data_IF_616444840692
#
_entry.id   IF_616444840692
#
_cell.length_a   1.000
_cell.length_b   1.000
_cell.length_c   1.000
_cell.angle_alpha   90.00
_cell.angle_beta   90.00
_cell.angle_gamma   90.00
#
_symmetry.space_group_name_H-M   'P 1'
#
loop_
_entity.id
_entity.type
_entity.pdbx_description
1 polymer ?
#
# COMPACT_ATOMS: atom_id res chain seq x y z
N UNK A 1 -42.60 64.03 61.40
CA UNK A 1 -42.02 63.99 59.97
C UNK A 1 -42.00 63.01 59.72
N UNK A 2 -42.71 61.86 59.68
CA UNK A 2 -43.35 60.52 58.70
C UNK A 2 -42.10 59.69 58.23
N UNK A 3 -42.25 58.43 58.92
CA UNK A 3 -42.77 57.54 58.71
C UNK A 3 -42.72 56.32 57.65
N UNK A 4 -41.62 55.20 57.68
CA UNK A 4 -42.15 53.92 57.14
C UNK A 4 -41.22 53.19 55.90
N UNK A 5 -40.65 52.27 56.30
CA UNK A 5 -39.94 51.14 55.39
C UNK A 5 -41.51 50.45 54.37
N UNK A 6 -41.18 49.35 53.50
CA UNK A 6 -40.24 48.71 53.46
C UNK A 6 -39.84 47.74 51.96
N UNK A 7 -38.91 47.01 52.22
CA UNK A 7 -38.88 45.77 51.20
C UNK A 7 -39.14 45.90 49.20
N UNK A 8 -38.23 45.42 48.92
CA UNK A 8 -38.53 43.95 48.07
C UNK A 8 -38.40 44.31 46.51
N UNK A 9 -37.39 43.38 45.93
CA UNK A 9 -37.78 42.57 44.74
C UNK A 9 -37.41 43.19 43.39
N UNK A 10 -36.21 42.42 42.73
CA UNK A 10 -36.64 41.66 41.53
C UNK A 10 -36.62 42.42 40.27
N UNK A 11 -35.56 42.30 39.55
CA UNK A 11 -35.42 41.75 37.75
C UNK A 11 -35.86 43.09 36.69
N UNK A 12 -34.45 42.12 35.76
CA UNK A 12 -33.85 42.76 34.35
C UNK A 12 -34.09 43.73 33.52
N UNK A 13 -33.47 43.68 32.88
CA UNK A 13 -33.00 44.01 31.39
C UNK A 13 -32.78 45.43 30.96
N UNK A 14 -31.94 45.83 29.54
CA UNK A 14 -31.50 45.06 28.60
C UNK A 14 -30.29 45.92 28.07
N UNK A 15 -29.82 44.73 27.02
CA UNK A 15 -28.79 45.04 25.67
C UNK A 15 -27.62 45.95 25.65
N UNK A 16 -26.82 45.59 25.23
CA UNK A 16 -25.97 46.26 23.27
C UNK A 16 -24.33 45.77 23.64
N UNK A 17 -23.80 44.52 22.84
CA UNK A 17 -24.20 46.09 21.15
C UNK A 17 -24.16 45.04 19.72
N UNK A 18 -24.57 46.03 19.17
CA UNK A 18 -23.90 46.47 17.46
C UNK A 18 -24.14 45.19 16.70
N UNK A 19 -24.40 45.68 15.44
CA UNK A 19 -25.02 43.84 14.40
C UNK A 19 -23.61 43.80 13.51
N UNK A 20 -23.12 42.96 13.36
CA UNK A 20 -22.24 42.16 12.50
C UNK A 20 -23.38 41.27 11.95
N UNK A 21 -23.84 42.20 10.91
CA UNK A 21 -24.60 41.59 9.37
C UNK A 21 -23.95 40.37 8.63
N UNK A 22 -24.64 39.39 8.77
CA UNK A 22 -24.71 38.28 8.12
C UNK A 22 -24.21 38.83 6.62
N UNK A 23 -23.27 38.11 5.99
CA UNK A 23 -22.63 37.94 4.34
C UNK A 23 -22.60 36.82 3.65
N UNK A 24 -23.31 36.41 2.87
CA UNK A 24 -23.60 35.09 2.28
C UNK A 24 -22.64 34.80 1.57
N UNK A 25 -21.52 33.59 2.24
CA UNK A 25 -20.52 33.08 1.73
C UNK A 25 -21.03 31.40 2.11
N UNK A 26 -22.33 31.02 2.00
CA UNK A 26 -22.65 29.84 1.18
C UNK A 26 -22.03 29.59 0.04
N UNK A 27 -20.58 30.15 0.15
CA UNK A 27 -19.85 28.78 -0.93
C UNK A 27 -19.82 27.38 -0.19
N UNK A 28 -20.35 26.59 -0.88
CA UNK A 28 -20.40 25.06 -0.78
C UNK A 28 -19.05 24.79 -1.01
N UNK A 29 -18.60 24.59 0.34
CA UNK A 29 -17.27 23.28 0.41
C UNK A 29 -17.46 22.50 -0.19
N UNK A 30 -17.20 22.62 -1.68
CA UNK A 30 -17.30 20.91 -2.54
C UNK A 30 -16.13 20.21 -2.07
N UNK A 31 -16.75 19.17 -0.76
CA UNK A 31 -15.81 18.17 0.08
C UNK A 31 -15.09 17.80 -1.30
N UNK A 32 -13.07 18.49 -0.35
CA UNK A 32 -11.89 17.92 -1.20
C UNK A 32 -11.96 16.44 -1.44
N UNK A 33 -12.93 15.30 -0.78
CA UNK A 33 -12.36 14.12 -1.12
C UNK A 33 -13.03 13.47 -2.03
N UNK A 34 -13.66 13.79 -2.44
CA UNK A 34 -14.30 12.81 -3.74
C UNK A 34 -13.46 12.91 -4.99
N UNK A 35 -12.79 14.28 -4.94
CA UNK A 35 -12.03 14.49 -6.50
C UNK A 35 -10.41 13.69 -6.32
N UNK A 36 -9.95 13.63 -5.07
CA UNK A 36 -8.69 12.60 -5.02
C UNK A 36 -8.88 11.52 -5.33
N UNK A 37 -9.87 11.22 -4.80
CA UNK A 37 -10.20 9.44 -4.87
C UNK A 37 -10.47 9.12 -6.58
N UNK A 38 -11.58 9.88 -7.13
CA UNK A 38 -11.39 9.83 -8.46
C UNK A 38 -10.23 9.92 -9.34
N UNK A 39 -9.80 10.94 -9.37
CA UNK A 39 -8.31 11.15 -9.46
C UNK A 39 -7.51 9.56 -9.19
N UNK A 40 -7.44 9.41 -8.72
CA UNK A 40 -6.69 7.63 -7.85
C UNK A 40 -6.77 6.26 -8.85
N UNK A 41 -8.38 6.19 -8.80
CA UNK A 41 -8.73 5.13 -9.72
C UNK A 41 -8.35 5.65 -11.51
N UNK A 42 -8.74 7.16 -11.27
CA UNK A 42 -8.26 6.89 -13.20
C UNK A 42 -6.90 6.87 -13.29
N UNK A 43 -6.04 7.11 -12.30
CA UNK A 43 -4.41 6.75 -12.61
C UNK A 43 -4.15 5.63 -12.65
N UNK A 44 -4.70 5.04 -12.03
CA UNK A 44 -4.24 3.38 -11.97
C UNK A 44 -5.15 3.03 -13.19
N UNK A 45 -5.99 2.77 -13.94
CA UNK A 45 -6.77 3.11 -15.35
C UNK A 45 -5.88 3.29 -16.19
N UNK A 46 -5.22 4.49 -16.35
CA UNK A 46 -4.29 4.78 -17.16
C UNK A 46 -3.02 4.05 -16.85
N UNK A 47 -2.24 3.87 -15.80
CA UNK A 47 -1.44 3.13 -15.80
C UNK A 47 -1.94 1.60 -16.32
N UNK A 48 -2.96 1.30 -16.11
CA UNK A 48 -2.71 -0.18 -16.65
C UNK A 48 -3.11 -0.03 -18.41
N UNK A 49 -3.98 0.76 -18.73
CA UNK A 49 -3.94 1.12 -20.87
C UNK A 49 -2.71 1.21 -21.30
N UNK A 50 -1.78 2.58 -20.29
CA UNK A 50 -0.73 2.81 -20.86
C UNK A 50 0.54 1.88 -20.92
N UNK A 51 0.40 0.89 -19.93
CA UNK A 51 1.20 0.19 -19.48
C UNK A 51 0.90 -1.69 -20.99
N UNK A 52 -0.20 -1.73 -21.14
CA UNK A 52 -0.47 -2.64 -22.13
C UNK A 52 -0.10 -2.12 -23.30
N UNK A 53 -0.70 -1.15 -23.92
CA UNK A 53 -0.17 -0.23 -24.86
C UNK A 53 1.37 -0.47 -25.23
N UNK A 54 2.23 -0.47 -23.78
CA UNK A 54 4.15 -0.18 -23.43
C UNK A 54 4.37 -1.26 -24.29
N UNK A 55 3.44 -2.10 -23.32
CA UNK A 55 4.08 -3.63 -23.55
C UNK A 55 3.89 -4.24 -24.38
N UNK A 56 2.41 -4.02 -25.45
CA UNK A 56 2.50 -4.11 -27.25
C UNK A 56 3.42 -3.95 -27.88
N UNK A 57 3.69 -2.81 -27.74
CA UNK A 57 4.75 -1.61 -28.81
C UNK A 57 5.63 -2.04 -28.35
N UNK A 58 6.55 -2.41 -26.97
CA UNK A 58 8.23 -3.00 -27.37
C UNK A 58 8.28 -4.32 -27.27
N UNK A 59 7.47 -5.18 -27.52
CA UNK A 59 7.14 -6.75 -27.90
C UNK A 59 6.83 -6.60 -29.07
N UNK A 60 6.34 -6.02 -29.84
CA UNK A 60 6.15 -5.98 -31.38
C UNK A 60 7.73 -5.20 -32.34
N UNK A 61 7.83 -4.25 -31.52
CA UNK A 61 9.57 -3.64 -32.32
C UNK A 61 10.37 -4.59 -31.81
N UNK A 62 10.42 -5.17 -30.54
CA UNK A 62 11.52 -6.55 -30.34
C UNK A 62 11.70 -7.35 -31.26
N UNK A 63 10.77 -7.84 -31.25
CA UNK A 63 10.74 -9.20 -32.37
C UNK A 63 10.66 -9.15 -33.84
N UNK A 64 10.38 -7.76 -34.14
CA UNK A 64 10.61 -7.49 -35.46
C UNK A 64 11.48 -7.06 -35.89
N UNK A 65 12.76 -6.46 -34.95
CA UNK A 65 13.96 -6.20 -35.18
C UNK A 65 15.32 -6.99 -34.62
N UNK A 66 14.64 -8.18 -34.16
CA UNK A 66 15.48 -8.80 -33.01
C UNK A 66 16.58 -8.03 -32.25
N UNK A 67 15.91 -7.22 -31.18
CA UNK A 67 16.58 -6.47 -30.81
C UNK A 67 16.46 -6.69 -29.68
N UNK A 68 17.30 -7.63 -28.64
CA UNK A 68 17.39 -8.14 -27.46
C UNK A 68 17.65 -6.86 -26.66
N UNK A 69 18.03 -5.58 -26.98
CA UNK A 69 18.19 -4.56 -26.09
C UNK A 69 16.61 -3.87 -25.14
N UNK A 70 15.51 -4.32 -26.11
CA UNK A 70 14.41 -3.86 -25.43
C UNK A 70 13.82 -5.03 -24.38
N UNK A 71 14.27 -6.13 -24.54
CA UNK A 71 13.98 -7.50 -23.56
C UNK A 71 13.69 -6.78 -21.93
N UNK A 72 14.80 -6.04 -21.54
CA UNK A 72 14.94 -5.69 -20.05
C UNK A 72 13.79 -5.04 -19.63
N UNK A 73 13.34 -3.60 -20.89
CA UNK A 73 12.45 -2.76 -21.09
C UNK A 73 10.94 -3.63 -21.29
N UNK A 74 11.08 -4.66 -22.07
CA UNK A 74 9.84 -5.51 -21.81
C UNK A 74 9.71 -5.99 -20.80
N UNK A 75 10.22 -6.96 -19.85
CA UNK A 75 10.57 -7.43 -18.58
C UNK A 75 9.98 -6.08 -17.24
N UNK A 76 10.38 -4.93 -17.45
CA UNK A 76 10.16 -4.10 -16.23
C UNK A 76 8.76 -3.09 -16.55
N UNK A 77 8.05 -3.05 -17.96
CA UNK A 77 6.64 -2.76 -18.36
C UNK A 77 5.49 -3.83 -17.70
N UNK A 78 5.91 -5.14 -17.90
CA UNK A 78 4.85 -6.16 -18.04
C UNK A 78 5.12 -6.21 -16.32
N UNK A 79 5.74 -6.44 -15.68
CA UNK A 79 6.07 -6.41 -14.33
C UNK A 79 5.77 -5.12 -13.50
N UNK A 80 5.95 -4.36 -13.79
CA UNK A 80 5.40 -2.85 -13.07
C UNK A 80 3.70 -2.19 -13.06
N UNK A 81 3.31 -2.47 -14.47
CA UNK A 81 1.99 -2.13 -14.64
C UNK A 81 1.03 -2.30 -13.82
N UNK A 82 0.93 -3.69 -13.63
CA UNK A 82 -0.37 -4.00 -12.48
C UNK A 82 -0.15 -3.55 -11.03
N UNK A 83 1.47 -3.85 -10.48
CA UNK A 83 1.66 -2.94 -8.79
C UNK A 83 1.50 -1.68 -9.11
N UNK A 84 2.20 -1.10 -10.10
CA UNK A 84 1.42 0.55 -9.72
C UNK A 84 0.68 1.32 -9.79
N UNK A 85 -0.39 0.11 -10.89
CA UNK A 85 -1.81 0.47 -10.74
C UNK A 85 -2.65 0.37 -9.22
N UNK A 86 -2.45 -0.67 -8.92
CA UNK A 86 -2.81 -1.19 -7.56
C UNK A 86 -2.23 0.20 -6.14
N UNK A 87 -0.95 0.50 -6.39
CA UNK A 87 -0.03 1.56 -5.66
C UNK A 87 -0.78 3.04 -5.91
N UNK A 88 -1.34 3.62 -7.28
CA UNK A 88 -2.48 4.70 -7.32
C UNK A 88 -3.59 4.41 -6.80
N UNK A 89 -4.11 3.52 -6.78
CA UNK A 89 -5.57 3.18 -5.65
C UNK A 89 -5.14 3.83 -4.29
N UNK A 90 -4.40 2.65 -3.87
CA UNK A 90 -3.91 2.88 -2.36
C UNK A 90 -3.47 4.04 -1.91
N UNK A 91 -2.56 4.85 -2.87
CA UNK A 91 -2.17 6.67 -2.60
C UNK A 91 -3.18 7.60 -2.46
N UNK A 92 -4.42 7.18 -3.37
CA UNK A 92 -4.82 8.06 -3.32
C UNK A 92 -6.13 7.93 -2.39
N UNK A 93 -6.49 6.38 -1.48
CA UNK A 93 -7.46 6.69 -0.58
C UNK A 93 -7.17 6.92 0.88
N UNK A 94 -6.08 7.51 1.22
CA UNK A 94 -5.60 8.57 2.38
C UNK A 94 -4.92 9.51 2.06
N UNK A 95 -6.06 10.61 2.03
CA UNK A 95 -5.79 12.42 1.94
C UNK A 95 -4.08 12.81 2.75
N UNK A 96 -3.98 11.86 3.94
CA UNK A 96 -2.75 12.66 4.71
C UNK A 96 -1.42 11.97 4.46
N UNK A 97 -1.11 11.25 3.21
CA UNK A 97 -0.15 10.68 2.67
C UNK A 97 0.04 11.86 1.43
N UNK A 98 -0.94 13.01 1.15
CA UNK A 98 -0.33 13.81 0.10
C UNK A 98 0.89 14.55 0.53
N UNK A 99 2.21 14.93 -0.68
CA UNK A 99 2.97 15.27 -0.44
C UNK A 99 4.60 14.80 0.41
N UNK A 100 3.89 13.63 0.21
CA UNK A 100 4.77 11.93 0.52
C UNK A 100 5.20 11.35 -0.67
N UNK A 101 5.07 11.83 -1.46
CA UNK A 101 4.89 10.81 -3.35
C UNK A 101 6.13 10.45 -3.08
N UNK A 102 7.72 11.56 -2.98
CA UNK A 102 9.08 10.79 -3.31
C UNK A 102 9.13 9.44 -2.05
N UNK A 103 8.66 9.99 -0.90
CA UNK A 103 8.48 8.81 0.15
C UNK A 103 8.10 7.55 0.09
N UNK A 104 6.81 7.97 -1.10
CA UNK A 104 6.60 5.89 -1.63
C UNK A 104 7.31 5.81 -2.50
N UNK A 105 7.62 6.70 -3.62
CA UNK A 105 8.49 6.01 -4.42
C UNK A 105 9.83 5.28 -3.94
N UNK A 106 10.38 6.30 -3.13
CA UNK A 106 11.69 5.55 -2.38
C UNK A 106 11.38 4.16 -1.93
N UNK A 107 10.24 4.13 -1.44
CA UNK A 107 9.70 2.73 -0.75
C UNK A 107 9.91 1.55 -1.37
N UNK A 108 9.08 1.81 -2.61
CA UNK A 108 8.75 0.87 -3.67
C UNK A 108 10.25 0.78 -4.48
N UNK A 109 11.37 1.90 -4.79
CA UNK A 109 12.47 1.30 -5.20
C UNK A 109 13.30 0.57 -4.30
N UNK A 110 13.88 0.92 -2.77
CA UNK A 110 14.59 0.17 -2.09
C UNK A 110 13.68 -0.77 -1.42
N UNK A 111 12.46 -0.72 -1.26
CA UNK A 111 11.89 -2.18 -0.75
C UNK A 111 11.97 -3.05 -1.30
N UNK A 112 11.46 -2.82 -2.88
CA UNK A 112 12.36 -4.14 -3.89
C UNK A 112 13.58 -4.42 -4.10
N UNK A 113 14.67 -3.31 -4.06
CA UNK A 113 16.12 -3.87 -4.27
C UNK A 113 16.75 -5.15 -2.70
N UNK A 114 16.34 -4.05 -1.36
CA UNK A 114 16.72 -4.52 -0.29
C UNK A 114 16.10 -5.98 0.04
N UNK A 115 14.70 -5.86 0.03
CA UNK A 115 13.65 -6.85 -0.06
C UNK A 115 14.23 -8.29 -0.85
N UNK A 116 14.36 -8.05 -2.38
CA UNK A 116 14.75 -9.20 -3.35
C UNK A 116 15.89 -9.44 -2.85
N UNK A 117 16.94 -8.60 -2.78
CA UNK A 117 18.27 -9.05 -2.51
C UNK A 117 18.56 -9.80 -0.80
N UNK A 118 18.03 -9.05 -0.19
CA UNK A 118 18.02 -9.86 1.55
C UNK A 118 17.81 -11.61 0.91
N UNK A 119 16.47 -11.49 0.73
CA UNK A 119 15.71 -12.62 0.39
C UNK A 119 16.48 -13.74 -0.42
N UNK A 120 17.03 -13.59 -1.55
CA UNK A 120 17.79 -13.60 -2.42
C UNK A 120 19.20 -14.82 -1.80
N UNK A 121 19.79 -13.66 -0.60
CA UNK A 121 20.92 -14.40 -0.33
C UNK A 121 20.33 -15.35 0.96
N UNK A 122 19.47 -14.72 2.14
CA UNK A 122 19.26 -15.94 2.71
C UNK A 122 18.47 -17.06 2.38
N UNK A 123 17.63 -16.81 1.37
CA UNK A 123 17.63 -18.17 0.85
C UNK A 123 17.94 -19.28 0.12
N UNK A 124 19.21 -18.32 -0.63
CA UNK A 124 20.69 -19.48 -1.12
C UNK A 124 20.95 -20.23 0.44
N UNK A 125 21.26 -19.03 1.67
CA UNK A 125 22.30 -19.60 2.52
C UNK A 125 21.20 -20.94 3.44
N UNK A 126 19.68 -20.98 3.49
CA UNK A 126 19.09 -21.67 4.19
C UNK A 126 18.97 -22.94 3.53
N UNK A 127 18.21 -22.39 2.41
CA UNK A 127 17.87 -23.49 1.53
C UNK A 127 19.21 -25.08 1.10
N UNK A 128 20.45 -24.38 1.22
CA UNK A 128 21.54 -25.21 1.29
C UNK A 128 21.66 -25.85 2.21
N UNK A 129 21.74 -25.14 3.34
CA UNK A 129 21.78 -25.90 4.86
C UNK A 129 20.70 -26.84 5.43
N UNK A 130 19.75 -26.36 5.03
CA UNK A 130 18.34 -26.33 5.87
C UNK A 130 17.10 -26.96 4.57
N UNK A 131 17.30 -27.94 3.68
CA UNK A 131 16.77 -27.68 2.52
C UNK A 131 15.22 -28.47 3.61
N UNK A 132 15.14 -28.91 4.09
CA UNK A 132 13.91 -29.33 4.94
C UNK A 132 12.61 -28.42 5.62
N UNK A 133 13.31 -27.22 5.28
CA UNK A 133 12.17 -26.38 6.17
C UNK A 133 11.66 -25.66 5.00
N UNK A 134 11.92 -25.79 3.39
CA UNK A 134 11.34 -25.82 2.26
C UNK A 134 10.48 -24.77 2.31
N UNK A 135 9.59 -24.46 1.74
CA UNK A 135 8.91 -23.16 1.59
C UNK A 135 8.36 -22.16 2.66
N UNK A 136 8.36 -22.90 3.68
CA UNK A 136 7.65 -21.69 4.77
C UNK A 136 9.11 -21.29 5.29
N UNK A 137 10.34 -21.75 5.19
CA UNK A 137 11.50 -21.03 5.28
C UNK A 137 12.15 -19.50 4.15
N UNK A 138 11.44 -19.78 3.02
CA UNK A 138 11.62 -19.12 1.94
C UNK A 138 10.28 -17.84 2.39
N UNK A 139 9.23 -18.16 2.73
CA UNK A 139 7.77 -17.80 2.71
C UNK A 139 8.40 -16.58 4.05
N UNK A 140 8.98 -16.99 5.19
CA UNK A 140 9.38 -16.50 6.60
C UNK A 140 10.09 -15.17 6.13
N UNK A 141 11.27 -15.68 5.44
CA UNK A 141 12.47 -14.95 5.02
C UNK A 141 12.21 -13.75 4.02
N UNK A 142 11.51 -14.14 3.10
CA UNK A 142 10.79 -13.15 1.69
C UNK A 142 9.61 -11.81 2.54
N UNK A 143 9.29 -12.26 3.22
CA UNK A 143 7.83 -11.29 4.09
C UNK A 143 8.80 -10.92 5.37
N UNK A 144 9.83 -11.20 5.75
CA UNK A 144 10.22 -10.56 6.80
C UNK A 144 11.43 -9.31 5.66
N UNK A 145 11.76 -9.43 4.88
CA UNK A 145 12.77 -8.60 3.97
C UNK A 145 12.06 -7.54 3.46
N UNK A 146 11.11 -7.84 3.04
CA UNK A 146 10.24 -7.03 2.60
C UNK A 146 9.71 -5.55 3.70
N UNK A 147 9.67 -5.95 4.68
CA UNK A 147 9.89 -5.03 6.14
C UNK A 147 10.64 -4.21 6.12
N UNK A 148 12.13 -4.41 5.63
CA UNK A 148 13.12 -3.93 5.88
C UNK A 148 12.95 -2.20 5.69
N UNK A 149 12.82 -1.79 4.67
CA UNK A 149 12.38 -0.65 4.43
C UNK A 149 11.35 -0.09 5.23
N UNK A 150 10.21 -0.76 5.30
CA UNK A 150 9.45 -0.05 6.22
C UNK A 150 9.39 0.06 7.87
N UNK A 151 10.74 -0.93 8.19
CA UNK A 151 10.81 -0.72 9.38
C UNK A 151 11.78 0.62 9.52
N UNK A 152 12.43 0.98 9.02
CA UNK A 152 13.45 1.33 8.83
C UNK A 152 12.69 2.60 9.18
N UNK A 153 11.92 3.21 8.17
CA UNK A 153 10.41 4.54 7.91
C UNK A 153 9.79 4.69 9.18
N UNK A 154 9.71 3.35 9.94
CA UNK A 154 8.77 3.35 11.27
C UNK A 154 9.99 3.78 12.49
N UNK A 155 11.06 3.47 12.26
CA UNK A 155 11.83 3.64 14.06
C UNK A 155 12.24 4.86 13.52
N UNK A 156 12.33 5.75 12.32
CA UNK A 156 13.02 7.35 12.38
C UNK A 156 12.42 8.12 11.71
N UNK A 157 11.02 7.57 11.22
CA UNK A 157 9.71 8.70 11.15
C UNK A 157 9.28 9.34 12.45
N UNK A 158 8.69 10.42 11.82
CA UNK A 158 7.56 11.05 13.20
C UNK A 158 6.34 10.81 12.71
N UNK A 159 5.50 10.81 11.46
CA UNK A 159 4.55 10.32 11.54
C UNK A 159 4.06 9.05 11.15
N UNK A 160 2.85 8.65 11.85
CA UNK A 160 3.10 7.11 12.18
C UNK A 160 1.36 7.17 11.80
N UNK A 161 1.04 7.21 10.98
CA UNK A 161 -1.18 7.16 10.68
C UNK A 161 -0.67 5.75 9.92
N UNK A 162 -1.90 4.75 10.37
CA UNK A 162 -2.39 3.97 10.28
C UNK A 162 -2.58 3.40 8.32
N UNK A 163 -3.17 4.91 7.93
CA UNK A 163 -3.17 4.88 6.20
C UNK A 163 -2.12 4.89 5.53
N UNK A 164 -0.65 5.90 6.24
CA UNK A 164 0.22 5.88 5.66
C UNK A 164 1.30 4.53 5.63
N UNK A 165 0.83 3.62 7.13
CA UNK A 165 1.55 2.20 7.12
C UNK A 165 0.84 1.44 5.70
N UNK A 166 -0.54 1.63 5.27
CA UNK A 166 -0.94 0.72 4.10
C UNK A 166 -0.03 1.05 3.00
N UNK A 167 -0.33 2.40 2.28
CA UNK A 167 0.50 2.94 1.17
C UNK A 167 2.28 2.52 1.39
N UNK A 168 2.97 2.61 2.26
CA UNK A 168 4.44 2.20 2.29
C UNK A 168 4.50 0.82 1.63
N UNK A 169 3.40 0.03 2.92
CA UNK A 169 3.51 -1.27 2.62
C UNK A 169 3.46 -1.56 1.53
N UNK A 170 2.11 -1.29 0.47
CA UNK A 170 2.04 -1.16 -1.04
C UNK A 170 3.34 -1.11 -1.58
N UNK A 171 3.78 -0.06 -1.25
CA UNK A 171 5.04 0.07 -2.15
C UNK A 171 6.05 -0.77 -2.31
N UNK A 172 6.21 -1.33 -0.90
CA UNK A 172 7.29 -2.00 -0.92
C UNK A 172 7.08 -3.41 -1.13
N UNK A 173 6.31 -3.98 -1.01
CA UNK A 173 5.51 -5.22 -1.66
C UNK A 173 5.22 -4.94 -3.12
N UNK A 174 4.73 -3.68 -3.68
CA UNK A 174 4.80 -3.50 -5.50
C UNK A 174 6.72 -3.50 -6.07
N UNK A 175 7.29 -2.78 -5.06
CA UNK A 175 8.84 -2.87 -6.00
C UNK A 175 9.06 -4.63 -5.51
N UNK A 176 9.17 -5.27 -4.63
CA UNK A 176 9.20 -6.54 -4.70
C UNK A 176 9.14 -7.02 -5.42
N UNK A 177 7.43 -7.03 -5.70
CA UNK A 177 6.83 -7.87 -7.20
C UNK A 177 7.42 -7.70 -8.29
N UNK A 178 7.30 -6.66 -8.45
CA UNK A 178 7.87 -6.12 -9.76
C UNK A 178 9.43 -6.98 -9.74
N UNK A 179 10.49 -6.53 -8.87
CA UNK A 179 11.75 -7.47 -9.58
C UNK A 179 12.00 -8.45 -9.39
N UNK A 180 11.28 -9.38 -8.36
CA UNK A 180 11.17 -10.89 -8.59
C UNK A 180 10.34 -11.29 -9.94
N UNK A 181 9.07 -10.50 -10.35
CA UNK A 181 8.64 -11.11 -11.14
C UNK A 181 9.43 -10.65 -12.69
N UNK A 182 10.34 -9.39 -12.56
CA UNK A 182 11.23 -9.59 -14.05
C UNK A 182 12.26 -10.63 -13.44
N UNK A 183 13.00 -11.14 -12.87
CA UNK A 183 13.73 -12.63 -12.20
C UNK A 183 13.13 -13.78 -13.09
N UNK A 184 11.68 -13.88 -12.62
CA UNK A 184 11.30 -15.13 -13.16
C UNK A 184 10.98 -14.91 -14.44
N UNK A 185 10.52 -13.99 -15.02
CA UNK A 185 10.59 -13.82 -16.46
C UNK A 185 12.13 -13.81 -17.23
N UNK A 186 12.67 -13.48 -17.16
CA UNK A 186 14.20 -14.27 -17.59
C UNK A 186 14.48 -15.17 -17.45
N UNK A 187 13.73 -16.20 -15.80
CA UNK A 187 14.12 -17.50 -15.70
C UNK A 187 13.21 -18.32 -16.86
N UNK A 188 12.12 -17.84 -17.25
CA UNK A 188 10.96 -18.56 -18.35
C UNK A 188 11.91 -18.03 -19.65
N UNK A 189 12.71 -17.15 -20.35
CA UNK A 189 13.17 -17.27 -21.21
C UNK A 189 13.98 -17.97 -21.30
N UNK A 190 14.96 -18.47 -20.51
CA UNK A 190 16.44 -18.91 -20.34
C UNK A 190 15.85 -20.63 -20.14
N UNK A 191 14.78 -20.93 -19.55
CA UNK A 191 14.39 -22.28 -19.40
C UNK A 191 13.23 -22.81 -20.37
N UNK A 192 13.40 -22.10 -21.43
CA UNK A 192 12.30 -22.31 -22.88
C UNK A 192 13.59 -22.01 -23.64
N UNK A 193 14.19 -21.76 -23.61
CA UNK A 193 15.39 -21.38 -25.14
C UNK A 193 14.74 -20.68 -25.50
N UNK A 194 14.34 -19.30 -24.88
CA UNK A 194 14.22 -17.77 -26.00
C UNK A 194 13.12 -18.02 -26.28
N UNK A 195 11.57 -18.40 -25.69
CA UNK A 195 10.04 -18.22 -26.07
C UNK A 195 9.82 -17.29 -25.29
N UNK A 196 9.32 -16.24 -26.16
CA UNK A 196 8.83 -15.03 -25.49
C UNK A 196 6.99 -15.47 -25.28
N UNK A 197 6.72 -16.37 -26.00
CA UNK A 197 5.74 -16.56 -25.43
C UNK A 197 4.99 -16.72 -23.51
N UNK A 198 5.87 -17.51 -23.91
CA UNK A 198 6.06 -18.14 -21.81
C UNK A 198 6.56 -17.06 -21.21
N UNK A 199 7.24 -16.17 -21.85
CA UNK A 199 7.93 -14.84 -20.89
C UNK A 199 6.42 -13.74 -20.57
N UNK A 200 5.46 -13.73 -21.92
CA UNK A 200 4.61 -13.21 -21.50
C UNK A 200 3.61 -13.94 -20.73
N UNK A 201 3.17 -14.98 -20.41
CA UNK A 201 2.68 -15.81 -20.12
C UNK A 201 3.03 -16.01 -18.09
N UNK A 202 4.42 -15.66 -17.97
CA UNK A 202 4.91 -15.87 -16.91
C UNK A 202 4.89 -14.41 -15.84
N UNK A 203 5.24 -13.06 -16.35
CA UNK A 203 4.75 -12.02 -16.55
C UNK A 203 2.94 -11.24 -16.35
N UNK A 204 2.30 -11.77 -16.99
CA UNK A 204 0.79 -11.67 -16.88
C UNK A 204 0.21 -12.19 -15.61
N UNK A 205 0.60 -13.59 -15.18
CA UNK A 205 0.13 -14.69 -14.52
C UNK A 205 0.87 -13.73 -12.97
N UNK A 206 2.32 -13.42 -13.06
CA UNK A 206 3.03 -12.77 -11.86
C UNK A 206 2.08 -11.29 -11.72
N UNK A 207 2.05 -11.00 -12.69
CA UNK A 207 1.27 -9.36 -12.83
C UNK A 207 0.45 -9.61 -12.13
N UNK A 208 -0.69 -9.92 -12.60
CA UNK A 208 -1.88 -9.88 -12.44
C UNK A 208 -2.11 -10.37 -11.20
N UNK A 209 -1.35 -11.23 -10.64
CA UNK A 209 -1.86 -11.91 -9.39
C UNK A 209 -1.05 -11.53 -7.91
N UNK A 210 -0.18 -10.59 -8.30
CA UNK A 210 0.90 -9.63 -7.70
C UNK A 210 -0.11 -8.58 -6.52
N UNK A 211 -0.99 -8.14 -6.93
CA UNK A 211 -2.14 -7.42 -6.06
C UNK A 211 -2.33 -8.21 -4.90
N UNK A 212 -2.40 -9.51 -4.68
CA UNK A 212 -3.20 -10.55 -4.23
C UNK A 212 -2.07 -11.28 -3.50
N UNK A 213 -0.94 -11.32 -3.97
CA UNK A 213 0.53 -11.49 -2.70
C UNK A 213 0.51 -10.59 -2.14
N UNK A 214 2.21 -10.52 -2.82
CA UNK A 214 3.43 -9.74 -2.35
C UNK A 214 2.88 -8.28 -1.53
N UNK A 215 2.25 -7.35 -2.45
CA UNK A 215 1.68 -5.69 -2.41
C UNK A 215 0.34 -5.78 -1.13
N UNK A 216 -0.44 -7.43 -1.10
CA UNK A 216 -1.89 -6.98 0.04
C UNK A 216 -0.48 -7.83 1.46
N UNK A 217 -0.06 -8.46 0.72
CA UNK A 217 0.34 -8.95 2.02
C UNK A 217 1.45 -8.22 3.25
N UNK A 218 2.18 -7.52 2.41
CA UNK A 218 2.91 -6.16 2.52
C UNK A 218 2.35 -4.94 3.45
N UNK A 219 0.93 -4.54 2.59
CA UNK A 219 0.26 -3.41 2.52
C UNK A 219 -0.28 -4.08 4.14
N UNK A 220 -0.89 -4.90 4.48
CA UNK A 220 -1.61 -5.21 5.73
C UNK A 220 -0.73 -5.30 6.86
N UNK A 221 0.42 -5.76 6.88
CA UNK A 221 1.29 -6.13 7.90
C UNK A 221 1.79 -4.69 7.91
N UNK A 222 2.39 -4.16 7.31
CA UNK A 222 3.02 -2.45 7.03
C UNK A 222 1.93 -1.98 7.85
N UNK A 223 0.61 -1.91 7.56
CA UNK A 223 -0.34 -1.13 8.26
C UNK A 223 -0.39 -1.70 9.95
N UNK A 224 -0.81 -2.93 10.14
CA UNK A 224 -0.18 -3.49 11.47
C UNK A 224 0.69 -3.09 12.34
N UNK A 225 2.01 -2.82 11.68
CA UNK A 225 3.42 -2.38 11.97
C UNK A 225 2.95 -0.70 12.73
N UNK A 226 2.07 0.02 11.78
CA UNK A 226 2.21 1.52 12.25
C UNK A 226 0.95 1.43 12.72
N UNK A 227 0.42 0.90 13.55
CA UNK A 227 -1.21 0.93 14.20
C UNK A 227 -0.19 0.76 15.63
N UNK A 228 1.38 0.04 15.65
CA UNK A 228 1.56 0.09 17.25
C UNK A 228 1.30 1.48 18.04
N UNK A 229 1.70 2.57 16.43
CA UNK A 229 2.22 3.90 17.33
C UNK A 229 0.56 4.12 17.57
N UNK A 230 -0.47 4.42 17.46
CA UNK A 230 -1.74 5.06 16.99
C UNK A 230 -2.98 4.54 18.20
N UNK A 231 -2.32 3.23 19.32
CA UNK A 231 -2.86 2.86 20.29
C UNK A 231 -2.77 2.98 21.58
N UNK A 232 -3.33 3.40 22.58
CA UNK A 232 -3.31 3.62 23.84
C UNK A 232 -3.01 2.25 25.02
N UNK A 233 -1.69 2.30 25.61
CA UNK A 233 -1.29 0.91 26.47
C UNK A 233 -2.10 0.47 27.20
N UNK A 234 -2.05 -0.54 27.93
CA UNK A 234 -1.73 -1.74 27.62
C UNK A 234 -2.15 -2.30 26.07
N UNK A 235 -1.42 -2.13 24.95
CA UNK A 235 -2.39 -2.38 23.61
C UNK A 235 -2.06 -3.57 22.60
N UNK A 236 -3.36 -4.17 22.27
CA UNK A 236 -3.48 -5.11 21.23
C UNK A 236 -2.17 -5.19 19.85
N UNK A 237 -1.62 -4.14 20.48
CA UNK A 237 -1.27 -3.55 18.79
C UNK A 237 0.24 -4.48 18.35
N UNK A 238 0.97 -4.18 18.95
CA UNK A 238 2.34 -5.45 18.90
C UNK A 238 1.70 -7.30 18.23
N UNK A 239 0.02 -7.42 18.75
CA UNK A 239 -0.41 -8.69 18.83
C UNK A 239 -1.15 -8.69 17.23
N UNK A 240 -1.56 -8.17 16.78
CA UNK A 240 -2.06 -7.61 15.60
C UNK A 240 -1.33 -7.53 14.56
N UNK A 241 0.17 -6.89 14.87
CA UNK A 241 1.48 -7.06 13.81
C UNK A 241 1.78 -8.41 13.98
N UNK A 242 1.90 -8.75 14.58
CA UNK A 242 2.42 -10.52 14.72
C UNK A 242 1.48 -11.46 13.90
N UNK A 243 0.16 -11.55 14.46
CA UNK A 243 -0.83 -12.17 13.42
C UNK A 243 -1.00 -11.46 12.10
N UNK A 244 -0.73 -10.24 11.61
CA UNK A 244 -0.69 -10.33 10.21
C UNK A 244 0.89 -10.59 9.64
N UNK A 245 1.59 -10.35 10.36
CA UNK A 245 3.14 -11.03 9.48
C UNK A 245 2.94 -12.59 9.72
N UNK A 246 2.37 -13.10 10.08
CA UNK A 246 1.77 -14.90 10.65
C UNK A 246 0.93 -15.17 9.34
N UNK A 247 -0.02 -14.54 9.25
CA UNK A 247 -0.83 -14.61 8.16
C UNK A 247 -0.55 -14.18 6.74
N UNK A 248 0.70 -12.99 6.83
CA UNK A 248 1.53 -13.19 4.98
C UNK A 248 2.33 -14.48 4.97
N UNK A 249 2.91 -14.67 6.10
CA UNK A 249 4.22 -16.20 5.84
C UNK A 249 3.11 -17.05 5.18
N UNK A 250 1.72 -17.56 6.20
CA UNK A 250 0.85 -19.05 6.07
C UNK A 250 0.47 -18.69 3.82
N UNK A 251 0.09 -17.33 4.00
CA UNK A 251 -0.90 -17.53 2.80
C UNK A 251 0.41 -17.67 1.74
N UNK A 252 1.54 -16.82 1.72
CA UNK A 252 2.74 -16.68 0.92
C UNK A 252 3.17 -18.40 1.02
N UNK A 253 3.32 -19.23 2.07
CA UNK A 253 3.58 -20.95 2.06
C UNK A 253 2.77 -21.53 1.26
N UNK A 254 1.29 -21.34 1.35
CA UNK A 254 0.64 -21.76 0.53
C UNK A 254 0.26 -21.65 -0.73
N UNK A 255 0.78 -20.18 -1.27
CA UNK A 255 0.82 -19.79 -2.25
C UNK A 255 2.11 -20.90 -3.08
N UNK A 256 3.08 -20.90 -2.32
CA UNK A 256 4.40 -21.63 -3.21
C UNK A 256 4.60 -23.04 -3.13
N UNK A 257 3.35 -23.31 -1.82
CA UNK A 257 3.78 -24.88 -1.45
C UNK A 257 2.72 -26.13 -2.14
N UNK A 258 1.82 -25.32 -2.80
CA UNK A 258 0.87 -26.30 -3.37
C UNK A 258 0.28 -26.38 -4.94
N UNK A 259 0.36 -26.98 -5.39
CA UNK A 259 -0.58 -27.16 -6.50
C UNK A 259 -2.32 -27.19 -7.12
N UNK A 260 -2.57 -26.90 -5.44
CA UNK A 260 -4.01 -27.54 -5.60
C UNK A 260 -4.69 -26.08 -6.09
N UNK A 261 -5.61 -25.53 -7.08
CA UNK A 261 -6.66 -24.57 -7.69
C UNK A 261 -7.38 -23.98 -6.81
N UNK A 262 -8.08 -24.34 -5.84
CA UNK A 262 -9.11 -24.07 -4.94
C UNK A 262 -8.24 -23.54 -3.70
N UNK A 263 -7.20 -23.75 -3.29
CA UNK A 263 -6.40 -22.78 -1.98
C UNK A 263 -6.13 -21.90 -2.99
N UNK A 264 -5.30 -21.25 -3.88
CA UNK A 264 -5.00 -20.59 -4.57
C UNK A 264 -6.34 -19.70 -4.54
N UNK A 265 -7.15 -19.95 -4.85
CA UNK A 265 -8.17 -19.12 -5.22
C UNK A 265 -8.74 -18.60 -3.25
N UNK A 266 -8.57 -19.41 -2.84
CA UNK A 266 -9.03 -18.52 -1.48
C UNK A 266 -7.51 -17.93 -1.02
N UNK A 267 -6.64 -18.04 -1.47
CA UNK A 267 -5.14 -16.81 -0.75
C UNK A 267 -5.80 -15.83 -1.47
N UNK A 268 -6.18 -15.86 -2.95
CA UNK A 268 -6.16 -14.49 -3.58
C UNK A 268 -7.42 -13.92 -2.81
N UNK A 269 -8.39 -14.57 -2.49
CA UNK A 269 -10.28 -13.71 -2.04
C UNK A 269 -9.59 -13.07 -0.60
N UNK A 270 -8.86 -14.21 0.54
CA UNK A 270 -8.44 -13.70 1.33
C UNK A 270 -7.63 -11.92 1.56
N UNK A 271 -6.90 -12.27 0.63
CA UNK A 271 -5.62 -11.11 0.25
C UNK A 271 -6.61 -9.94 -0.59
N UNK A 272 -7.35 -10.15 -1.04
CA UNK A 272 -8.24 -8.95 -1.50
C UNK A 272 -8.89 -8.54 -1.13
N UNK A 273 -9.46 -8.89 -0.51
CA UNK A 273 -10.63 -8.88 1.00
C UNK A 273 -9.84 -8.07 1.63
N UNK A 274 -8.37 -8.64 2.27
CA UNK A 274 -7.55 -7.74 3.26
C UNK A 274 -7.45 -6.25 3.07
N UNK A 275 -6.46 -6.43 2.05
CA UNK A 275 -6.07 -5.35 1.07
C UNK A 275 -7.22 -4.26 0.80
N UNK A 276 -8.42 -4.51 0.65
CA UNK A 276 -9.92 -3.63 -0.31
C UNK A 276 -9.94 -2.93 1.31
N UNK A 277 -9.95 -3.76 2.05
CA UNK A 277 -10.65 -3.68 3.78
C UNK A 277 -9.58 -2.55 4.48
N UNK A 278 -8.77 -2.53 4.15
CA UNK A 278 -7.71 -1.44 4.62
C UNK A 278 -7.81 -0.17 4.09
N UNK A 279 -7.81 -0.25 2.07
CA UNK A 279 -7.86 0.84 1.65
C UNK A 279 -9.16 1.52 2.15
N UNK A 280 -10.31 0.90 2.08
CA UNK A 280 -11.64 1.32 2.66
C UNK A 280 -11.55 2.08 4.11
N UNK A 281 -11.08 1.13 5.17
CA UNK A 281 -10.94 1.43 6.36
C UNK A 281 -10.20 2.85 6.50
N UNK A 282 -9.14 3.05 5.72
CA UNK A 282 -8.35 4.30 5.72
C UNK A 282 -8.80 5.45 5.05
N UNK A 283 -9.57 5.48 3.90
CA UNK A 283 -11.12 6.52 3.18
C UNK A 283 -11.63 7.09 4.64
N UNK A 284 -12.17 5.81 5.56
CA UNK A 284 -13.31 6.50 6.31
C UNK A 284 -12.61 6.99 7.68
N UNK A 285 -11.06 6.60 8.20
CA UNK A 285 -10.49 7.48 9.06
C UNK A 285 -10.32 8.87 8.91
N UNK A 286 -9.51 9.07 7.67
CA UNK A 286 -9.23 10.41 6.94
C UNK A 286 -10.70 11.41 6.82
N UNK A 287 -11.83 11.21 7.23
CA UNK A 287 -12.71 11.99 7.14
C UNK A 287 -13.07 12.84 8.82
N UNK A 288 -12.30 11.75 9.92
CA UNK A 288 -12.88 12.26 11.27
C UNK A 288 -11.85 13.05 12.47
N UNK A 289 -10.75 13.56 11.98
CA UNK A 289 -10.16 15.25 12.27
C UNK A 289 -9.89 15.91 11.60
N UNK A 290 -10.18 17.16 11.28
CA UNK A 290 -9.85 18.15 11.20
C UNK A 290 -8.38 18.47 11.77
N UNK A 291 -7.00 18.39 11.93
CA UNK A 291 -6.31 19.28 12.47
C UNK A 291 -6.81 20.05 13.62
N UNK A 292 -6.52 20.38 14.87
CA UNK A 292 -6.88 21.18 15.65
C UNK A 292 -6.21 22.25 15.33
N UNK A 293 -6.56 23.75 15.46
CA UNK A 293 -5.70 24.58 15.18
C UNK A 293 -4.44 25.00 15.97
N UNK A 294 -3.97 24.34 16.93
CA UNK A 294 -3.53 24.81 17.74
C UNK A 294 -2.44 23.65 17.53
N UNK A 295 -1.84 22.17 16.92
CA UNK A 295 -1.03 21.13 16.70
C UNK A 295 0.29 22.06 16.15
N UNK A 296 0.58 23.01 15.56
CA UNK A 296 1.75 23.45 14.72
C UNK A 296 2.47 23.75 15.82
N UNK A 297 3.08 23.99 16.70
CA UNK A 297 3.90 24.35 17.67
C UNK A 297 5.58 23.40 17.58
#
# INVERSE_FOLDING_TARGET
MSFSSPRGSSSQGPSSPGPYSGGPYSGGVSSPSGSSRRRGVGWGLVTLVVGVIAYSVVMRVMVRTDNLNLFPTLLLIGAVTVPLAVLFVAYAADQRVHGHEGLVALTAVFGGIVGTTTAGSLEFDVLHRMPWLGMLAVAVIEETAKLIVPGVIYLWGRRRTAGMGVVLGVASGAGFAVLETMGYGLNALIATHGNVDAVSATLLLRGLLSPAGHVAWTGFTVWALWRCADTPKPSNGRRVFVWAWVTAVILHAVWDGTSVWILHVGVVFISVLGLLSLIVWSRSTSHQKPASPWEVV
#
